data_IF_765918811583
#
_entry.id   IF_765918811583
#
_cell.length_a   1.000
_cell.length_b   1.000
_cell.length_c   1.000
_cell.angle_alpha   90.00
_cell.angle_beta   90.00
_cell.angle_gamma   90.00
#
_symmetry.space_group_name_H-M   'P 1'
#
loop_
_entity.id
_entity.type
_entity.pdbx_description
1 polymer ?
#
# COMPACT_ATOMS: atom_id res chain seq x y z
N UNK A 1 40.28 -44.30 18.85
CA UNK A 1 41.56 -43.52 19.61
C UNK A 1 42.77 -43.66 18.20
N UNK A 2 42.98 -42.98 17.82
CA UNK A 2 43.23 -41.57 18.20
C UNK A 2 42.65 -40.29 17.36
N UNK A 3 42.06 -39.63 17.67
CA UNK A 3 42.24 -37.60 17.92
C UNK A 3 43.21 -37.36 17.36
N UNK A 4 42.57 -36.37 16.53
CA UNK A 4 43.61 -34.97 16.71
C UNK A 4 42.66 -34.08 16.48
N UNK A 5 42.79 -32.95 17.67
CA UNK A 5 42.16 -32.41 18.23
C UNK A 5 43.06 -30.88 16.99
N UNK A 6 42.51 -30.03 16.33
CA UNK A 6 43.35 -28.89 15.98
C UNK A 6 42.17 -27.57 16.47
N UNK A 7 42.40 -27.15 17.55
CA UNK A 7 41.78 -25.86 17.86
C UNK A 7 42.48 -24.52 16.79
N UNK A 8 41.33 -24.11 16.34
CA UNK A 8 41.50 -22.62 15.40
C UNK A 8 41.21 -21.56 16.36
N UNK A 9 42.13 -20.57 16.78
CA UNK A 9 42.20 -19.43 18.19
C UNK A 9 41.56 -18.65 16.86
N UNK A 10 40.35 -17.88 18.03
CA UNK A 10 39.47 -16.84 17.44
C UNK A 10 40.53 -15.26 17.72
N UNK A 11 41.09 -15.13 16.50
CA UNK A 11 41.49 -13.52 16.49
C UNK A 11 40.43 -12.10 16.52
N UNK A 12 40.38 -11.68 17.79
CA UNK A 12 39.46 -10.73 17.82
C UNK A 12 40.18 -9.58 17.40
N UNK A 13 39.92 -8.29 16.10
CA UNK A 13 40.65 -7.58 15.86
C UNK A 13 40.19 -6.35 16.68
N UNK A 14 40.57 -5.89 17.72
CA UNK A 14 39.98 -4.95 18.68
C UNK A 14 40.29 -3.95 17.81
N UNK A 15 39.77 -2.53 17.39
CA UNK A 15 40.36 -1.15 16.67
C UNK A 15 40.26 -0.39 17.99
N UNK A 16 41.74 -0.16 18.48
CA UNK A 16 41.74 0.96 19.10
C UNK A 16 42.13 2.53 18.99
N UNK A 17 40.43 3.10 19.28
CA UNK A 17 40.73 4.71 18.95
C UNK A 17 41.51 5.15 20.11
N UNK A 18 42.67 5.56 19.72
CA UNK A 18 43.63 6.40 20.35
C UNK A 18 42.70 7.75 21.29
N UNK A 19 43.36 7.83 22.41
CA UNK A 19 42.78 8.83 23.29
C UNK A 19 44.54 9.67 23.24
N UNK A 20 44.02 11.17 23.19
CA UNK A 20 45.66 11.75 22.89
C UNK A 20 44.60 13.10 23.86
N UNK A 21 45.30 13.07 25.39
CA UNK A 21 45.56 13.86 25.89
C UNK A 21 46.43 14.34 26.62
N UNK A 22 47.35 15.51 25.90
CA UNK A 22 48.69 16.51 26.90
C UNK A 22 47.94 17.86 26.84
N UNK A 23 48.56 18.26 28.17
CA UNK A 23 47.90 19.47 28.95
C UNK A 23 49.18 20.65 28.53
N UNK A 24 48.60 21.72 28.06
CA UNK A 24 49.16 23.28 27.99
C UNK A 24 48.65 24.15 28.09
N UNK A 25 48.74 24.66 29.38
CA UNK A 25 48.10 25.95 30.23
C UNK A 25 49.13 27.02 30.03
N UNK A 26 48.55 28.02 29.08
CA UNK A 26 49.07 29.13 29.32
C UNK A 26 47.72 30.32 28.84
N UNK A 27 47.64 30.87 30.33
CA UNK A 27 46.82 31.62 30.82
C UNK A 27 46.87 33.57 29.80
N UNK A 28 45.87 33.81 29.77
CA UNK A 28 45.44 35.37 29.15
C UNK A 28 44.40 35.62 29.43
N UNK A 29 44.64 36.19 30.13
CA UNK A 29 42.79 37.05 30.55
C UNK A 29 42.60 38.11 29.89
N UNK A 30 41.12 37.80 29.09
CA UNK A 30 40.38 39.40 28.58
C UNK A 30 39.21 39.22 28.09
N UNK A 31 38.12 39.62 29.67
CA UNK A 31 36.64 40.21 28.96
C UNK A 31 35.40 39.32 29.16
N UNK A 32 34.43 40.11 29.48
CA UNK A 32 33.31 38.98 29.84
C UNK A 32 32.45 38.75 28.31
N UNK A 33 33.01 37.82 27.60
CA UNK A 33 32.12 37.56 26.83
C UNK A 33 30.29 37.51 26.13
N UNK A 34 29.74 37.96 26.43
CA UNK A 34 28.20 38.16 26.13
C UNK A 34 27.46 37.00 25.75
N UNK A 35 26.48 36.31 26.69
CA UNK A 35 25.64 35.35 26.24
C UNK A 35 24.77 35.33 25.25
N UNK A 36 25.51 35.04 23.88
CA UNK A 36 24.84 35.30 22.58
C UNK A 36 23.40 34.21 22.38
N UNK A 37 22.74 34.87 22.94
CA UNK A 37 20.89 34.52 23.01
C UNK A 37 21.49 33.92 21.60
N UNK A 38 20.94 32.60 20.95
CA UNK A 38 20.33 32.30 20.13
C UNK A 38 18.94 32.29 19.48
N UNK A 39 18.99 33.53 18.40
CA UNK A 39 17.65 33.58 18.28
C UNK A 39 16.42 32.62 17.87
N UNK A 40 15.23 32.89 18.15
CA UNK A 40 14.13 32.08 18.39
C UNK A 40 14.31 31.41 16.81
N UNK A 41 14.37 29.91 16.90
CA UNK A 41 13.89 29.49 15.56
C UNK A 41 12.71 29.50 15.00
N UNK A 42 12.20 30.34 14.04
CA UNK A 42 10.91 30.43 13.32
C UNK A 42 10.27 29.43 13.42
N UNK A 43 9.06 29.11 13.61
CA UNK A 43 8.26 28.32 13.93
C UNK A 43 8.27 27.78 12.12
N UNK A 44 8.48 25.94 12.48
CA UNK A 44 8.14 25.09 10.86
C UNK A 44 7.06 26.03 10.52
N UNK A 45 7.20 26.44 9.27
CA UNK A 45 6.05 26.29 8.80
C UNK A 45 5.50 25.01 8.02
N UNK A 46 3.91 24.94 8.34
CA UNK A 46 3.15 23.44 8.18
C UNK A 46 3.20 23.63 6.91
N UNK A 47 3.84 22.11 6.54
CA UNK A 47 3.50 21.66 5.39
C UNK A 47 2.75 22.18 4.44
N UNK A 48 2.79 22.60 3.44
CA UNK A 48 2.17 23.75 2.53
C UNK A 48 0.79 22.38 2.12
N UNK A 49 -0.66 22.88 2.28
CA UNK A 49 -1.72 22.06 1.23
C UNK A 49 -0.99 21.38 -0.13
N UNK A 50 -1.43 19.98 -0.42
CA UNK A 50 -1.62 19.89 -1.58
C UNK A 50 -0.97 20.33 -2.59
N UNK A 51 0.09 20.92 -2.82
CA UNK A 51 0.42 21.70 -4.65
C UNK A 51 -0.52 20.88 -5.59
N UNK A 52 -1.70 22.07 -5.92
CA UNK A 52 -2.78 21.96 -7.08
C UNK A 52 -3.02 21.73 -8.29
N UNK A 53 -2.42 20.43 -8.21
CA UNK A 53 -3.01 19.36 -9.20
C UNK A 53 -2.51 20.08 -10.45
N UNK A 54 -1.75 20.39 -10.98
CA UNK A 54 -1.02 21.11 -11.75
C UNK A 54 -1.18 20.33 -13.64
N UNK A 55 -1.10 20.81 -14.14
CA UNK A 55 -1.02 19.92 -15.27
C UNK A 55 0.28 18.83 -15.65
N UNK A 56 1.09 19.09 -14.62
CA UNK A 56 2.12 18.02 -14.28
C UNK A 56 2.10 16.86 -13.39
N UNK A 57 1.33 17.49 -12.39
CA UNK A 57 0.76 15.79 -11.64
C UNK A 57 -0.65 15.44 -11.84
N UNK A 58 -1.10 16.17 -13.01
CA UNK A 58 -2.98 15.61 -13.58
C UNK A 58 -1.93 14.28 -13.77
N UNK A 59 -3.00 12.88 -13.94
CA UNK A 59 -3.58 11.94 -14.48
C UNK A 59 -4.76 12.01 -15.06
N UNK A 60 -4.87 11.53 -16.50
CA UNK A 60 -5.86 11.30 -16.87
C UNK A 60 -5.85 10.30 -17.83
N UNK A 61 -6.29 8.87 -17.81
CA UNK A 61 -6.56 8.11 -18.69
C UNK A 61 -7.85 7.89 -18.65
N UNK A 62 -8.20 7.52 -20.45
CA UNK A 62 -9.26 7.18 -21.04
C UNK A 62 -8.77 5.56 -21.45
N UNK A 63 -9.37 4.69 -20.56
CA UNK A 63 -9.60 2.98 -21.08
C UNK A 63 -10.61 2.94 -22.25
N UNK A 64 -9.95 1.55 -22.75
CA UNK A 64 -10.67 0.93 -23.57
C UNK A 64 -11.94 0.44 -22.60
N UNK A 65 -13.03 0.79 -23.76
CA UNK A 65 -14.76 1.14 -23.13
C UNK A 65 -15.28 2.17 -23.00
N UNK A 66 -14.23 3.25 -22.66
CA UNK A 66 -14.76 4.59 -22.50
C UNK A 66 -14.81 5.34 -21.29
N UNK A 67 -14.41 4.62 -19.87
CA UNK A 67 -14.52 4.88 -18.84
C UNK A 67 -13.14 5.75 -19.12
N UNK A 68 -13.14 6.99 -18.29
CA UNK A 68 -12.09 7.94 -17.67
C UNK A 68 -11.68 7.42 -16.21
N UNK A 69 -10.34 7.34 -15.99
CA UNK A 69 -9.73 7.81 -14.72
C UNK A 69 -9.33 9.00 -14.79
N UNK A 70 -9.17 9.98 -12.86
CA UNK A 70 -8.69 11.00 -13.26
C UNK A 70 -8.06 11.16 -11.65
N UNK A 71 -7.18 11.51 -11.84
CA UNK A 71 -6.21 11.49 -10.26
C UNK A 71 -5.18 13.05 -10.28
N UNK A 72 -4.77 13.26 -9.53
CA UNK A 72 -3.78 13.99 -8.70
C UNK A 72 -2.79 13.16 -8.51
N UNK A 73 -1.13 13.58 -8.30
CA UNK A 73 -0.02 12.83 -8.20
C UNK A 73 0.84 13.67 -7.43
N UNK A 74 1.51 13.39 -6.16
CA UNK A 74 2.62 13.63 -5.49
C UNK A 74 3.76 13.00 -4.71
N UNK A 75 4.36 13.75 -4.26
CA UNK A 75 5.64 12.38 -3.82
C UNK A 75 5.89 13.19 -2.48
N UNK A 76 5.62 12.24 -1.63
CA UNK A 76 5.88 12.61 0.20
C UNK A 76 7.35 12.02 0.44
N UNK A 77 7.91 12.86 1.14
CA UNK A 77 9.02 12.44 1.86
C UNK A 77 9.31 11.46 2.55
N UNK A 78 7.94 10.19 2.75
CA UNK A 78 8.30 9.22 3.30
C UNK A 78 7.54 7.93 2.65
N UNK A 79 6.40 8.26 2.28
CA UNK A 79 5.20 7.43 1.67
C UNK A 79 5.66 7.14 0.30
N UNK A 80 6.52 8.14 -0.14
CA UNK A 80 6.65 7.78 -1.43
C UNK A 80 5.61 8.30 -2.06
N UNK A 81 5.05 7.70 -3.76
CA UNK A 81 4.17 8.03 -4.37
C UNK A 81 2.71 8.29 -3.52
N UNK A 82 2.09 8.73 -3.16
CA UNK A 82 0.66 9.65 -3.35
C UNK A 82 -0.32 10.00 -4.59
N UNK A 83 -1.46 9.23 -4.49
CA UNK A 83 -2.65 9.58 -4.91
C UNK A 83 -3.69 10.66 -4.43
N UNK A 84 -3.88 11.33 -5.43
CA UNK A 84 -5.06 12.90 -4.51
C UNK A 84 -6.30 12.67 -5.74
N UNK A 85 -7.34 13.15 -5.15
CA UNK A 85 -8.83 13.26 -6.06
C UNK A 85 -8.88 12.18 -7.08
N UNK A 86 -8.76 10.73 -6.52
CA UNK A 86 -9.03 9.91 -7.37
C UNK A 86 -10.33 9.57 -7.76
N UNK A 87 -10.76 9.91 -8.99
CA UNK A 87 -12.46 10.08 -9.79
C UNK A 87 -12.10 8.99 -10.61
N UNK A 88 -13.41 8.46 -10.97
CA UNK A 88 -13.88 7.81 -12.09
C UNK A 88 -15.12 7.83 -12.15
N UNK A 89 -15.16 7.30 -14.16
CA UNK A 89 -16.16 7.82 -14.85
C UNK A 89 -16.39 6.99 -16.17
N UNK A 90 -17.32 6.63 -15.58
CA UNK A 90 -17.68 4.96 -16.98
C UNK A 90 -18.73 5.74 -18.16
N UNK A 91 -18.32 5.10 -19.34
CA UNK A 91 -18.87 5.95 -20.54
C UNK A 91 -20.31 6.55 -20.22
N UNK A 92 -21.14 5.55 -19.09
CA UNK A 92 -22.42 6.17 -19.49
C UNK A 92 -22.40 7.12 -18.02
N UNK A 93 -21.90 7.82 -17.55
CA UNK A 93 -22.03 8.85 -16.34
C UNK A 93 -21.51 10.13 -16.82
N UNK A 94 -22.43 11.18 -16.81
CA UNK A 94 -22.61 12.75 -17.26
C UNK A 94 -20.95 12.71 -16.39
N UNK A 95 -20.91 12.86 -15.40
CA UNK A 95 -19.84 13.55 -14.45
C UNK A 95 -18.96 12.52 -14.00
N UNK A 96 -17.73 12.88 -13.63
CA UNK A 96 -16.96 11.82 -12.52
C UNK A 96 -17.06 12.03 -11.20
N UNK A 97 -17.36 10.48 -10.93
CA UNK A 97 -17.50 10.20 -9.72
C UNK A 97 -16.27 10.04 -8.53
N UNK A 98 -15.89 10.62 -7.41
CA UNK A 98 -14.99 10.68 -6.53
C UNK A 98 -15.23 9.66 -5.70
N UNK A 99 -13.81 9.06 -5.91
CA UNK A 99 -13.71 7.67 -4.74
C UNK A 99 -12.86 7.64 -4.14
N UNK A 100 -11.50 8.49 -4.07
CA UNK A 100 -10.89 8.43 -2.52
C UNK A 100 -10.12 10.05 -2.93
N UNK A 101 -10.14 10.78 -2.05
CA UNK A 101 -9.61 11.65 -1.63
C UNK A 101 -8.13 11.65 -1.26
N UNK A 102 -7.77 10.90 -0.81
CA UNK A 102 -6.26 10.48 -0.58
C UNK A 102 -5.90 8.81 -0.83
N UNK A 103 -4.61 8.51 -1.40
CA UNK A 103 -4.24 7.05 -0.89
C UNK A 103 -2.97 7.28 -1.29
N UNK A 104 -1.90 6.39 -0.24
CA UNK A 104 -0.55 5.80 -0.27
C UNK A 104 -0.28 4.92 0.74
N UNK A 105 0.94 4.56 0.38
CA UNK A 105 2.16 3.31 1.26
C UNK A 105 1.61 4.29 2.77
N UNK A 106 1.47 3.62 4.03
CA UNK A 106 1.52 3.90 5.46
C UNK A 106 2.79 3.10 5.75
N UNK A 107 3.06 1.88 5.90
CA UNK A 107 4.30 1.62 6.50
C UNK A 107 4.78 0.59 5.76
N UNK A 108 5.93 -0.15 5.97
CA UNK A 108 6.29 -1.32 5.48
C UNK A 108 7.53 -2.08 6.46
N UNK A 109 6.77 -2.54 7.64
CA UNK A 109 7.45 -3.14 8.60
C UNK A 109 8.52 -4.89 8.19
N UNK A 110 9.54 -4.41 8.55
CA UNK A 110 10.17 -5.55 8.29
C UNK A 110 11.11 -5.86 9.66
N UNK A 111 10.38 -6.98 10.56
CA UNK A 111 11.24 -7.98 11.24
C UNK A 111 11.51 -9.30 10.99
N UNK A 112 13.08 -9.30 11.54
CA UNK A 112 14.08 -10.27 11.26
C UNK A 112 13.25 -11.27 12.40
N UNK A 113 13.38 -12.61 11.79
CA UNK A 113 13.00 -13.82 12.80
C UNK A 113 13.79 -14.20 13.76
N UNK A 114 15.40 -13.44 13.69
CA UNK A 114 16.23 -13.21 14.97
C UNK A 114 16.13 -12.66 15.63
N UNK A 115 15.02 -11.37 15.79
CA UNK A 115 15.11 -10.35 16.87
C UNK A 115 16.46 -9.43 16.85
N UNK A 116 17.09 -9.61 15.67
CA UNK A 116 18.21 -8.76 15.94
C UNK A 116 18.15 -6.95 15.04
N UNK A 117 17.33 -7.28 13.64
CA UNK A 117 16.56 -5.98 13.63
C UNK A 117 14.94 -6.01 13.54
N UNK A 118 14.44 -5.01 13.64
CA UNK A 118 13.17 -4.15 12.59
C UNK A 118 12.99 -3.19 12.29
N UNK A 119 12.68 -2.90 11.07
CA UNK A 119 13.07 -1.97 10.18
C UNK A 119 11.32 -1.19 10.00
N UNK A 120 11.45 0.13 9.95
CA UNK A 120 9.87 0.60 9.45
C UNK A 120 10.68 1.72 8.41
N UNK A 121 10.42 1.37 7.45
CA UNK A 121 10.91 1.73 5.98
C UNK A 121 10.77 3.16 5.69
N UNK A 122 9.40 3.27 5.58
CA UNK A 122 8.94 4.61 5.04
C UNK A 122 8.88 5.60 6.31
N UNK A 123 9.08 5.29 7.29
CA UNK A 123 9.07 6.58 8.71
C UNK A 123 10.76 6.23 9.24
N UNK A 124 11.47 5.44 8.94
CA UNK A 124 12.70 4.95 10.07
C UNK A 124 13.73 5.02 8.77
N UNK A 125 13.58 4.45 7.74
CA UNK A 125 14.74 3.99 6.79
C UNK A 125 15.17 5.18 5.14
N UNK A 126 14.18 5.68 5.17
CA UNK A 126 14.31 6.72 4.57
C UNK A 126 13.79 6.28 2.89
N UNK A 127 12.94 5.55 3.00
CA UNK A 127 12.52 4.77 1.63
C UNK A 127 11.94 5.83 0.53
N UNK A 128 11.73 7.08 0.71
CA UNK A 128 11.37 7.95 -0.55
C UNK A 128 12.38 8.61 -0.74
N UNK A 129 13.41 8.92 -0.22
CA UNK A 129 14.68 9.21 -0.67
C UNK A 129 15.50 8.51 -1.58
N UNK A 130 15.01 7.69 -1.58
CA UNK A 130 16.17 6.41 -2.17
C UNK A 130 15.29 5.86 -3.81
N UNK A 131 14.24 7.09 -4.13
CA UNK A 131 12.99 6.78 -5.75
C UNK A 131 14.93 6.78 -6.82
N UNK A 132 14.08 5.54 -7.31
CA UNK A 132 15.31 5.05 -8.35
C UNK A 132 14.99 5.49 -9.69
N UNK A 133 15.88 5.69 -10.58
CA UNK A 133 15.90 6.66 -12.11
C UNK A 133 15.23 5.37 -12.89
N UNK A 134 14.16 5.02 -13.16
CA UNK A 134 13.55 4.09 -14.46
C UNK A 134 14.25 4.31 -15.90
N UNK A 135 14.37 3.24 -16.24
CA UNK A 135 14.78 3.16 -17.57
C UNK A 135 13.77 3.16 -18.58
N UNK A 136 13.69 3.61 -19.77
CA UNK A 136 12.20 3.57 -20.97
C UNK A 136 11.82 1.98 -21.13
N UNK A 137 12.44 1.34 -20.91
CA UNK A 137 12.07 -0.39 -21.21
C UNK A 137 11.06 -0.83 -20.51
N UNK A 138 11.43 -0.08 -18.26
CA UNK A 138 10.83 -0.77 -17.56
C UNK A 138 9.13 -0.37 -17.66
N UNK A 139 9.04 1.20 -18.48
CA UNK A 139 7.54 1.70 -18.43
C UNK A 139 6.86 1.44 -19.87
N UNK A 140 6.67 0.22 -20.36
CA UNK A 140 6.55 0.27 -22.01
C UNK A 140 5.36 0.80 -22.19
N UNK A 141 4.93 1.63 -23.42
CA UNK A 141 4.20 1.77 -24.05
C UNK A 141 3.88 3.13 -23.03
N UNK A 142 4.52 3.59 -22.41
CA UNK A 142 3.86 5.02 -21.06
C UNK A 142 4.80 5.72 -21.14
N UNK A 143 4.55 6.76 -20.24
CA UNK A 143 5.15 7.91 -19.66
C UNK A 143 6.24 8.29 -18.30
N UNK A 144 7.02 8.18 -18.42
CA UNK A 144 8.06 8.05 -17.26
C UNK A 144 7.83 9.82 -17.04
N UNK A 145 7.72 10.41 -15.85
CA UNK A 145 7.80 11.57 -15.01
C UNK A 145 8.76 12.17 -14.31
N UNK A 146 9.00 12.87 -14.38
CA UNK A 146 10.22 13.16 -13.11
C UNK A 146 9.30 13.54 -11.70
N UNK A 147 10.31 13.28 -10.97
CA UNK A 147 9.75 13.08 -9.25
C UNK A 147 10.42 14.03 -8.82
N UNK A 148 10.13 15.57 -8.22
CA UNK A 148 11.13 16.58 -7.72
C UNK A 148 11.25 15.58 -5.67
N UNK A 149 11.83 14.65 -5.40
CA UNK A 149 11.60 14.22 -4.10
C UNK A 149 12.32 15.53 -3.07
N UNK A 150 11.27 15.56 -2.43
CA UNK A 150 11.06 16.21 -0.99
C UNK A 150 12.48 16.23 0.03
N UNK A 151 13.38 17.37 -0.07
CA UNK A 151 14.46 17.02 0.85
C UNK A 151 15.57 15.77 0.66
N UNK A 152 15.36 15.45 -0.67
CA UNK A 152 16.36 14.88 -1.34
C UNK A 152 17.98 14.85 -0.57
N UNK A 153 18.62 13.68 -0.53
CA UNK A 153 20.09 13.24 -0.15
C UNK A 153 20.90 14.36 -0.73
N UNK A 154 20.46 14.30 -2.13
CA UNK A 154 21.35 15.13 -2.87
C UNK A 154 20.45 16.40 -3.43
N UNK A 155 20.85 17.59 -2.73
CA UNK A 155 19.87 18.86 -2.96
C UNK A 155 20.17 19.30 -4.46
N UNK A 156 21.38 19.19 -5.10
CA UNK A 156 21.34 19.77 -6.68
C UNK A 156 20.82 19.00 -7.63
N UNK A 157 20.58 17.43 -6.92
CA UNK A 157 20.01 16.65 -8.21
C UNK A 157 18.65 16.29 -7.40
N UNK A 158 17.65 16.94 -7.08
CA UNK A 158 16.55 16.18 -6.64
C UNK A 158 15.32 15.63 -7.43
N UNK A 159 15.53 15.62 -8.85
CA UNK A 159 14.70 15.58 -9.77
C UNK A 159 15.11 13.74 -10.20
N UNK A 160 14.19 13.34 -10.33
CA UNK A 160 14.38 11.73 -10.66
C UNK A 160 13.11 11.13 -11.78
N UNK A 161 13.35 11.29 -12.73
CA UNK A 161 12.87 10.20 -13.46
C UNK A 161 12.22 8.29 -13.14
N UNK A 162 11.15 9.09 -12.62
CA UNK A 162 11.26 7.68 -11.22
C UNK A 162 9.54 7.21 -11.19
N UNK A 163 8.61 7.82 -11.80
CA UNK A 163 7.19 7.42 -12.14
C UNK A 163 6.80 7.38 -13.46
N UNK A 164 6.32 5.90 -13.55
CA UNK A 164 5.62 5.43 -14.64
C UNK A 164 4.39 5.76 -14.96
N UNK A 165 3.70 6.04 -15.89
CA UNK A 165 2.19 5.94 -15.93
C UNK A 165 2.11 5.23 -17.30
N UNK A 166 1.74 4.10 -17.58
CA UNK A 166 1.14 3.67 -18.82
C UNK A 166 0.08 2.69 -18.56
N UNK A 167 -0.33 1.93 -19.40
CA UNK A 167 -1.78 1.10 -19.31
C UNK A 167 -1.67 -0.37 -19.76
N UNK A 168 -1.99 -1.34 -19.19
CA UNK A 168 -1.45 -3.05 -18.81
C UNK A 168 -2.97 -4.01 -19.38
N UNK A 169 -2.78 -4.83 -20.52
CA UNK A 169 -3.63 -5.37 -20.68
C UNK A 169 -3.71 -6.65 -19.16
N UNK A 170 -5.08 -6.53 -18.86
CA UNK A 170 -5.43 -7.55 -17.43
C UNK A 170 -6.40 -8.66 -17.97
N UNK A 171 -6.78 -8.91 -19.16
CA UNK A 171 -7.23 -10.42 -19.98
C UNK A 171 -8.72 -9.98 -19.96
N UNK A 172 -9.34 -10.91 -19.88
CA UNK A 172 -10.82 -10.38 -19.79
C UNK A 172 -11.31 -9.57 -19.04
N UNK A 173 -12.04 -8.61 -19.31
CA UNK A 173 -12.80 -7.62 -18.69
C UNK A 173 -14.57 -8.11 -18.46
N UNK A 174 -15.11 -9.09 -19.37
CA UNK A 174 -16.32 -9.88 -19.10
C UNK A 174 -16.45 -11.23 -20.19
N UNK A 175 -16.86 -12.28 -20.34
CA UNK A 175 -17.10 -12.97 -21.65
C UNK A 175 -18.62 -13.84 -20.75
N UNK A 176 -19.97 -13.66 -21.67
CA UNK A 176 -20.91 -14.19 -21.63
C UNK A 176 -21.22 -14.87 -23.48
N UNK A 177 -21.84 -16.05 -22.87
CA UNK A 177 -22.60 -16.87 -24.37
C UNK A 177 -23.23 -17.64 -24.14
N UNK A 178 -23.98 -17.89 -24.98
CA UNK A 178 -24.99 -19.22 -24.93
C UNK A 178 -26.39 -19.58 -23.81
N UNK A 179 -26.70 -17.89 -23.26
CA UNK A 179 -27.92 -17.88 -22.55
C UNK A 179 -28.29 -16.70 -23.00
N UNK A 180 -27.86 -15.33 -23.94
CA UNK A 180 -28.71 -14.16 -24.04
C UNK A 180 -29.84 -14.24 -24.98
N UNK A 181 -30.14 -13.04 -24.81
CA UNK A 181 -31.64 -13.02 -25.70
C UNK A 181 -31.54 -13.20 -27.07
N UNK A 182 -30.07 -13.08 -27.71
CA UNK A 182 -29.78 -13.19 -28.82
C UNK A 182 -28.70 -14.56 -29.57
N UNK A 183 -29.57 -15.66 -28.47
CA UNK A 183 -29.42 -17.35 -28.90
C UNK A 183 -27.74 -17.44 -28.78
N UNK A 184 -26.80 -17.86 -30.03
CA UNK A 184 -25.56 -18.21 -29.45
C UNK A 184 -24.37 -16.95 -29.34
N UNK A 185 -25.00 -15.67 -29.64
CA UNK A 185 -23.93 -14.85 -29.75
C UNK A 185 -23.22 -14.79 -28.55
N UNK A 186 -21.69 -14.94 -28.69
CA UNK A 186 -20.69 -14.30 -27.93
C UNK A 186 -20.73 -12.86 -27.47
N UNK A 187 -20.58 -12.80 -26.06
CA UNK A 187 -20.56 -11.47 -25.48
C UNK A 187 -18.86 -11.61 -24.87
N UNK A 188 -18.00 -10.20 -25.59
CA UNK A 188 -16.71 -11.07 -24.77
C UNK A 188 -16.05 -9.05 -24.56
N UNK A 189 -14.90 -8.65 -23.66
CA UNK A 189 -14.06 -7.67 -23.70
C UNK A 189 -12.72 -8.54 -22.87
N UNK A 190 -12.03 -7.46 -23.69
CA UNK A 190 -10.58 -7.62 -23.17
C UNK A 190 -10.41 -6.73 -22.59
N UNK A 191 -9.87 -6.41 -21.35
CA UNK A 191 -9.54 -5.20 -19.78
C UNK A 191 -8.58 -5.01 -20.63
N UNK A 192 -7.81 -3.38 -19.91
CA UNK A 192 -6.62 -2.57 -19.81
C UNK A 192 -7.08 -2.09 -18.51
N UNK A 193 -5.96 -2.03 -17.71
CA UNK A 193 -5.81 -1.08 -16.67
C UNK A 193 -4.76 0.11 -16.92
N UNK A 194 -4.96 1.47 -16.21
CA UNK A 194 -4.25 2.23 -15.82
C UNK A 194 -3.78 2.15 -14.91
N UNK A 195 -2.00 1.65 -15.42
CA UNK A 195 -0.90 1.37 -14.03
C UNK A 195 -0.03 2.78 -13.84
N UNK A 196 0.02 2.92 -12.49
CA UNK A 196 1.03 4.37 -12.32
C UNK A 196 2.02 3.29 -11.10
N UNK A 197 3.06 3.25 -11.14
CA UNK A 197 4.21 2.76 -9.86
C UNK A 197 5.67 3.76 -10.04
N UNK A 198 5.99 3.50 -8.78
CA UNK A 198 7.66 4.06 -8.56
C UNK A 198 8.35 2.28 -8.20
N UNK A 199 9.89 2.93 -7.84
CA UNK A 199 10.57 1.82 -7.89
C UNK A 199 11.73 2.89 -6.46
N UNK A 200 11.33 1.98 -5.35
CA UNK A 200 12.41 2.35 -4.38
C UNK A 200 13.24 1.53 -3.98
N UNK A 201 14.56 1.95 -3.22
CA UNK A 201 15.43 0.75 -2.97
C UNK A 201 15.93 1.28 -1.43
N UNK A 202 15.75 0.09 -0.47
CA UNK A 202 15.69 0.30 0.93
C UNK A 202 16.62 -1.29 1.08
N UNK A 203 17.79 -0.34 1.63
CA UNK A 203 19.04 -1.64 1.93
C UNK A 203 19.46 -2.18 0.89
N UNK A 204 18.88 -3.49 0.86
CA UNK A 204 19.25 -4.93 -0.24
C UNK A 204 17.28 -4.98 -1.16
N UNK A 205 16.67 -4.37 -0.68
CA UNK A 205 15.64 -4.78 -1.20
C UNK A 205 14.72 -3.45 -2.29
N UNK A 206 14.33 -3.94 -2.70
CA UNK A 206 13.56 -2.93 -4.09
C UNK A 206 12.22 -2.78 -3.68
N UNK A 207 11.28 -1.82 -3.54
CA UNK A 207 9.90 -1.78 -3.52
C UNK A 207 9.18 -1.06 -5.21
N UNK A 208 8.54 -2.51 -5.68
CA UNK A 208 7.64 -1.72 -6.68
C UNK A 208 5.70 -1.28 -6.38
N UNK A 209 6.35 -0.40 -6.18
CA UNK A 209 4.85 0.79 -5.16
C UNK A 209 3.59 0.60 -6.52
N UNK A 210 2.83 -0.42 -6.82
CA UNK A 210 2.17 -0.16 -7.77
C UNK A 210 0.08 0.52 -7.58
N UNK A 211 -0.40 1.40 -7.92
CA UNK A 211 -1.35 1.34 -8.05
C UNK A 211 -2.22 0.98 -9.86
N UNK A 212 -3.16 0.27 -9.61
CA UNK A 212 -3.54 -0.30 -10.81
C UNK A 212 -5.57 -0.05 -10.71
N UNK A 213 -5.84 0.76 -11.81
CA UNK A 213 -7.19 1.40 -11.91
C UNK A 213 -8.10 0.73 -13.33
N UNK A 214 -9.30 -0.22 -13.14
CA UNK A 214 -9.62 -0.66 -14.36
C UNK A 214 -10.52 -0.01 -14.95
N UNK A 215 -10.81 -0.20 -16.22
CA UNK A 215 -12.40 0.07 -17.02
C UNK A 215 -13.57 -0.20 -16.07
N UNK A 216 -13.43 -1.34 -15.55
CA UNK A 216 -14.88 -1.83 -14.63
C UNK A 216 -14.80 -1.00 -13.47
N UNK A 217 -13.82 -0.39 -12.97
CA UNK A 217 -14.27 0.30 -11.37
C UNK A 217 -13.27 -0.24 -10.30
N UNK A 218 -12.86 -1.52 -10.54
CA UNK A 218 -11.61 -2.21 -9.79
C UNK A 218 -10.65 -1.31 -9.66
N UNK A 219 -9.93 -1.08 -8.12
CA UNK A 219 -8.81 -0.42 -7.94
C UNK A 219 -7.53 -1.32 -7.45
N UNK A 220 -6.53 -1.90 -8.12
CA UNK A 220 -5.52 -2.84 -7.36
C UNK A 220 -4.86 -1.94 -6.70
N UNK A 221 -4.17 -2.24 -5.39
CA UNK A 221 -2.76 -1.67 -4.55
C UNK A 221 -2.09 -2.80 -4.36
N UNK A 222 -0.70 -2.90 -4.82
CA UNK A 222 0.21 -3.59 -4.57
C UNK A 222 1.74 -3.19 -5.01
N UNK A 223 2.38 -3.72 -3.39
CA UNK A 223 3.77 -3.88 -3.33
C UNK A 223 4.60 -4.70 -3.42
N UNK A 224 5.51 -4.83 -5.07
CA UNK A 224 6.03 -6.32 -5.33
C UNK A 224 7.77 -6.20 -4.91
N UNK A 225 7.93 -7.13 -3.82
CA UNK A 225 9.32 -7.14 -3.00
C UNK A 225 10.51 -7.74 -4.11
N UNK A 226 11.48 -7.11 -4.57
CA UNK A 226 12.95 -7.87 -5.22
C UNK A 226 13.94 -7.23 -4.77
N UNK A 227 15.05 -7.49 -5.85
CA UNK A 227 16.07 -7.03 -5.17
C UNK A 227 16.84 -7.91 -4.95
N UNK A 228 18.06 -7.93 -3.83
CA UNK A 228 18.87 -8.64 -2.92
C UNK A 228 18.95 -9.43 -2.06
N UNK A 229 18.47 -10.91 -1.70
CA UNK A 229 18.65 -10.95 -0.29
C UNK A 229 19.99 -10.66 0.81
N UNK A 230 19.83 -10.16 1.58
CA UNK A 230 20.71 -9.56 2.71
C UNK A 230 22.02 -10.51 2.72
N UNK A 231 23.07 -10.31 2.56
CA UNK A 231 24.43 -11.02 2.52
C UNK A 231 24.93 -11.07 3.62
N UNK A 232 24.79 -10.08 4.61
CA UNK A 232 25.08 -10.28 6.13
C UNK A 232 24.18 -11.12 7.04
N UNK A 233 23.38 -11.51 6.81
CA UNK A 233 22.42 -12.36 7.52
C UNK A 233 22.84 -13.86 6.79
N UNK A 234 23.20 -14.55 6.44
CA UNK A 234 23.66 -15.97 6.14
C UNK A 234 24.39 -16.76 7.27
N UNK A 235 23.59 -16.77 8.42
CA UNK A 235 24.37 -17.55 9.57
C UNK A 235 22.76 -17.74 10.26
N UNK A 236 21.63 -18.14 10.00
CA UNK A 236 20.31 -18.65 10.40
C UNK A 236 20.11 -20.03 10.04
N UNK A 237 21.38 -20.80 10.52
CA UNK A 237 21.19 -22.64 10.48
C UNK A 237 20.39 -22.93 11.98
N UNK A 238 19.64 -22.23 12.78
CA UNK A 238 19.39 -22.79 13.88
C UNK A 238 17.54 -23.00 14.05
N UNK A 239 17.08 -22.89 12.80
CA UNK A 239 15.79 -23.37 11.91
C UNK A 239 15.23 -21.37 11.84
N UNK A 240 16.03 -20.62 12.11
CA UNK A 240 15.01 -19.38 11.57
C UNK A 240 15.80 -18.86 10.36
N UNK A 241 16.00 -19.74 9.68
CA UNK A 241 16.75 -19.00 7.83
C UNK A 241 16.31 -20.38 6.88
N UNK A 242 16.32 -20.62 5.96
CA UNK A 242 16.75 -21.37 5.03
C UNK A 242 18.28 -21.16 4.67
N UNK A 243 18.25 -22.68 4.39
CA UNK A 243 19.67 -22.90 3.61
C UNK A 243 19.69 -22.50 2.07
N UNK A 244 21.17 -21.73 2.03
CA UNK A 244 21.44 -21.22 0.46
C UNK A 244 22.40 -21.50 -0.19
N UNK A 245 22.63 -21.68 -1.13
CA UNK A 245 24.27 -21.79 -2.24
C UNK A 245 24.12 -23.14 -2.19
N UNK A 246 25.74 -23.44 -2.37
CA UNK A 246 26.05 -25.00 -2.19
C UNK A 246 26.47 -25.78 -1.02
N UNK A 247 25.48 -26.46 -0.53
CA UNK A 247 26.10 -27.20 0.28
C UNK A 247 25.22 -27.12 1.75
N UNK A 248 24.91 -26.12 2.07
CA UNK A 248 24.08 -25.30 3.38
C UNK A 248 24.94 -24.66 4.11
N UNK A 249 25.97 -24.15 3.55
CA UNK A 249 26.92 -23.78 4.42
C UNK A 249 26.56 -22.30 5.06
N UNK A 250 25.29 -21.36 4.16
CA UNK A 250 24.99 -20.29 4.47
C UNK A 250 23.36 -20.41 4.80
N UNK A 251 22.75 -19.91 5.43
CA UNK A 251 21.45 -19.51 5.66
C UNK A 251 20.88 -18.35 6.02
N UNK A 252 20.00 -18.19 4.89
CA UNK A 252 19.41 -16.81 5.34
C UNK A 252 18.78 -16.33 6.01
N UNK A 253 18.34 -15.27 6.68
CA UNK A 253 17.26 -15.12 7.97
C UNK A 253 16.00 -14.88 7.29
N UNK A 254 15.23 -15.41 8.03
CA UNK A 254 13.70 -15.28 7.45
C UNK A 254 13.26 -14.18 8.35
N UNK A 255 12.21 -13.50 7.35
CA UNK A 255 11.45 -12.16 8.23
C UNK A 255 10.33 -11.79 7.33
N UNK A 256 9.33 -10.83 7.76
CA UNK A 256 8.32 -10.99 7.35
C UNK A 256 8.22 -9.39 6.52
N UNK A 257 7.34 -9.15 5.99
CA UNK A 257 7.01 -8.30 4.83
C UNK A 257 5.80 -7.38 5.39
N UNK A 258 5.14 -6.46 6.41
CA UNK A 258 4.25 -6.32 6.32
C UNK A 258 3.90 -4.88 5.75
N UNK A 259 2.90 -4.80 4.95
CA UNK A 259 2.63 -3.23 4.15
C UNK A 259 1.50 -3.05 4.61
N UNK A 260 1.61 -1.75 4.78
CA UNK A 260 0.38 -1.04 5.04
C UNK A 260 -0.29 0.03 4.01
N UNK A 261 -1.65 0.09 3.51
CA UNK A 261 -1.98 1.54 3.09
C UNK A 261 -3.09 2.14 3.90
N UNK A 262 -2.81 3.29 3.95
CA UNK A 262 -4.07 4.11 4.05
C UNK A 262 -5.14 5.31 2.81
N UNK A 263 -5.76 4.61 3.23
CA UNK A 263 -6.83 5.30 2.27
C UNK A 263 -8.24 6.01 2.96
N UNK A 264 -7.70 7.30 2.00
CA UNK A 264 -9.15 8.14 2.32
C UNK A 264 -10.09 8.28 1.62
N UNK A 265 -11.48 7.94 1.76
CA UNK A 265 -12.51 8.16 0.96
C UNK A 265 -13.01 9.36 0.90
N UNK A 266 -13.40 9.57 -0.33
CA UNK A 266 -14.26 10.94 -0.89
C UNK A 266 -15.40 10.59 -1.77
N UNK A 267 -16.02 9.55 -1.44
CA UNK A 267 -17.11 8.78 -2.20
C UNK A 267 -17.94 9.69 -2.46
N UNK A 268 -18.45 10.42 -3.99
CA UNK A 268 -19.43 11.66 -4.48
C UNK A 268 -18.94 13.17 -3.86
N UNK A 269 -17.82 13.04 -3.32
CA UNK A 269 -17.42 14.17 -3.09
C UNK A 269 -17.66 14.40 -1.82
N UNK A 270 -18.05 13.51 -0.71
CA UNK A 270 -18.29 13.21 0.58
C UNK A 270 -17.14 12.52 1.24
N UNK A 271 -16.65 13.37 2.42
CA UNK A 271 -15.86 12.66 3.37
C UNK A 271 -16.69 11.33 4.65
N UNK A 272 -17.72 11.98 4.04
CA UNK A 272 -19.05 11.20 5.68
C UNK A 272 -19.21 9.72 5.47
N UNK A 273 -18.58 9.15 3.86
CA UNK A 273 -18.76 7.64 4.02
C UNK A 273 -19.41 6.68 5.15
N UNK A 274 -19.76 5.34 5.44
CA UNK A 274 -19.77 4.61 6.66
C UNK A 274 -19.29 3.34 5.99
N UNK A 275 -19.37 2.31 6.68
CA UNK A 275 -18.14 1.53 7.12
C UNK A 275 -19.75 0.45 7.14
N UNK A 276 -19.29 -1.01 6.21
CA UNK A 276 -20.31 -2.00 6.71
C UNK A 276 -19.71 -3.18 6.84
N UNK A 277 -20.02 -4.01 7.76
CA UNK A 277 -19.62 -5.52 8.31
C UNK A 277 -20.46 -6.34 7.34
N UNK A 278 -20.36 -7.50 6.50
CA UNK A 278 -20.65 -8.20 5.97
C UNK A 278 -20.11 -9.68 6.52
N UNK A 279 -21.01 -10.84 7.75
CA UNK A 279 -21.15 -12.16 7.87
C UNK A 279 -22.26 -13.18 7.40
N UNK A 280 -21.46 -14.07 6.80
CA UNK A 280 -22.29 -15.13 6.00
C UNK A 280 -22.43 -16.21 6.88
N UNK A 281 -22.95 -16.88 7.42
CA UNK A 281 -23.16 -18.23 8.19
C UNK A 281 -23.81 -19.32 7.74
N UNK A 282 -23.23 -20.36 7.57
CA UNK A 282 -23.63 -21.44 6.62
C UNK A 282 -24.03 -22.20 7.35
N UNK A 283 -25.14 -23.18 7.18
CA UNK A 283 -25.83 -24.72 8.28
C UNK A 283 -24.66 -25.80 8.14
N UNK A 284 -24.71 -26.11 9.25
CA UNK A 284 -23.86 -27.66 9.09
C UNK A 284 -24.93 -28.73 8.87
N UNK A 285 -25.84 -28.90 9.10
CA UNK A 285 -26.58 -29.92 9.68
C UNK A 285 -26.65 -30.84 8.51
N UNK A 286 -26.69 -32.41 8.92
CA UNK A 286 -26.67 -33.43 8.47
C UNK A 286 -28.27 -34.08 7.64
N UNK A 287 -28.28 -34.41 6.65
CA UNK A 287 -29.82 -34.41 5.78
C UNK A 287 -30.27 -32.91 5.46
N UNK A 288 -29.88 -32.24 5.47
CA UNK A 288 -30.55 -30.88 4.76
C UNK A 288 -29.34 -30.24 3.70
N UNK A 289 -29.89 -29.21 2.59
CA UNK A 289 -28.97 -29.03 1.76
C UNK A 289 -28.74 -27.60 2.59
N UNK A 290 -27.72 -27.37 2.70
CA UNK A 290 -27.09 -26.15 3.30
C UNK A 290 -27.69 -24.94 3.27
N UNK A 291 -27.66 -23.92 3.92
CA UNK A 291 -28.26 -22.87 3.80
C UNK A 291 -27.09 -21.34 4.11
N UNK A 292 -27.00 -20.64 3.61
CA UNK A 292 -26.15 -19.02 4.16
C UNK A 292 -27.17 -18.19 4.14
N UNK A 293 -27.10 -17.78 5.56
CA UNK A 293 -27.52 -16.53 5.83
C UNK A 293 -26.61 -15.28 5.94
N UNK A 294 -26.69 -13.78 6.06
CA UNK A 294 -25.58 -12.73 5.81
C UNK A 294 -26.30 -11.83 6.76
N UNK A 295 -25.59 -11.34 7.25
CA UNK A 295 -25.59 -10.20 8.49
C UNK A 295 -25.43 -9.13 8.04
N UNK A 296 -25.34 -7.81 7.83
CA UNK A 296 -25.08 -6.58 7.79
C UNK A 296 -24.80 -5.68 8.85
N UNK A 297 -23.80 -5.43 8.97
CA UNK A 297 -23.42 -4.43 10.56
C UNK A 297 -23.31 -3.26 9.80
N UNK A 298 -23.16 -2.24 10.81
CA UNK A 298 -22.88 -1.07 10.37
C UNK A 298 -21.59 -0.77 11.47
N UNK A 299 -20.72 -0.55 11.20
CA UNK A 299 -19.34 -0.27 11.71
C UNK A 299 -19.66 1.58 11.76
N UNK A 300 -19.68 1.49 13.48
CA UNK A 300 -20.28 3.26 13.60
C UNK A 300 -19.20 4.21 14.34
N UNK A 301 -18.59 2.74 15.04
CA UNK A 301 -16.87 3.42 15.81
C UNK A 301 -15.93 2.57 15.14
N UNK A 302 -14.65 3.43 15.69
CA UNK A 302 -13.56 2.32 15.24
C UNK A 302 -12.93 1.10 15.23
N UNK A 303 -12.45 0.46 14.56
CA UNK A 303 -13.01 -1.10 14.51
C UNK A 303 -11.08 -1.74 14.03
N UNK A 304 -10.97 -2.77 14.65
CA UNK A 304 -9.61 -3.80 14.02
C UNK A 304 -10.79 -4.71 13.57
N UNK A 305 -10.05 -5.53 12.30
CA UNK A 305 -11.06 -6.37 12.01
C UNK A 305 -10.10 -7.72 11.05
N UNK A 306 -10.72 -8.55 11.11
CA UNK A 306 -9.58 -9.64 9.78
C UNK A 306 -10.82 -10.39 9.12
N UNK A 307 -10.39 -10.57 8.07
CA UNK A 307 -11.53 -11.28 6.91
C UNK A 307 -11.30 -12.45 7.34
N UNK A 308 -12.44 -12.88 7.21
CA UNK A 308 -12.54 -14.40 7.41
C UNK A 308 -13.35 -14.86 6.11
N UNK A 309 -13.67 -16.05 5.76
CA UNK A 309 -13.70 -17.41 4.79
C UNK A 309 -15.22 -16.71 4.43
N UNK A 310 -16.29 -15.85 5.08
CA UNK A 310 -17.38 -14.92 4.13
C UNK A 310 -17.60 -13.82 5.08
N UNK A 311 -16.66 -13.34 5.77
CA UNK A 311 -16.28 -11.93 6.15
C UNK A 311 -15.49 -11.24 5.52
N UNK A 312 -16.47 -9.65 5.26
CA UNK A 312 -15.82 -8.75 4.15
C UNK A 312 -16.46 -6.76 5.04
N UNK A 313 -15.96 -5.98 4.49
CA UNK A 313 -15.74 -4.87 4.64
C UNK A 313 -16.32 -4.00 3.63
N UNK A 314 -17.57 -3.14 3.05
CA UNK A 314 -17.37 -1.84 2.16
C UNK A 314 -17.75 -0.24 2.65
N UNK A 315 -16.92 0.24 2.20
CA UNK A 315 -17.48 2.07 2.65
C UNK A 315 -18.47 2.32 1.30
N UNK A 316 -19.58 2.56 2.33
CA UNK A 316 -20.85 3.01 1.34
C UNK A 316 -20.67 4.69 1.56
N UNK A 317 -21.18 5.25 0.37
CA UNK A 317 -21.40 6.44 -0.09
C UNK A 317 -22.69 7.21 0.56
N UNK A 318 -22.53 8.26 1.18
CA UNK A 318 -23.91 8.74 1.96
C UNK A 318 -24.51 9.95 0.67
N UNK A 319 -23.80 10.26 0.00
CA UNK A 319 -24.01 11.64 -0.64
C UNK A 319 -24.48 11.44 -2.73
N UNK A 320 -24.09 9.56 -2.43
CA UNK A 320 -24.75 9.69 -4.28
C UNK A 320 -25.04 7.88 -4.17
N UNK A 321 -25.80 7.94 -5.01
CA UNK A 321 -26.69 6.79 -5.66
C UNK A 321 -26.57 6.12 -7.34
N UNK A 322 -26.44 5.13 -7.31
CA UNK A 322 -25.97 4.93 -8.75
C UNK A 322 -27.69 5.27 -9.30
N UNK A 323 -27.89 4.67 -10.58
CA UNK A 323 -29.25 4.71 -11.15
C UNK A 323 -30.63 4.00 -10.75
N UNK A 324 -30.11 2.88 -10.30
CA UNK A 324 -31.26 2.08 -9.32
C UNK A 324 -31.46 2.44 -7.97
N UNK A 325 -31.07 3.71 -6.96
CA UNK A 325 -31.18 3.98 -6.38
C UNK A 325 -30.13 3.14 -4.80
N UNK A 326 -29.65 2.21 -5.32
CA UNK A 326 -28.23 1.57 -4.38
C UNK A 326 -27.49 3.10 -4.24
N UNK A 327 -27.04 2.84 -2.78
CA UNK A 327 -25.77 4.11 -2.35
C UNK A 327 -24.25 2.95 -2.95
N UNK A 328 -23.45 4.26 -3.80
CA UNK A 328 -22.43 3.53 -4.33
C UNK A 328 -21.57 3.28 -3.17
N UNK A 329 -20.89 2.18 -3.79
CA UNK A 329 -19.43 1.49 -2.52
C UNK A 329 -18.22 0.88 -3.02
N UNK A 330 -17.37 0.70 -2.09
CA UNK A 330 -16.30 -0.03 -2.51
C UNK A 330 -16.10 -1.11 -1.20
N UNK A 331 -16.27 -2.58 -2.22
CA UNK A 331 -15.87 -3.42 -1.01
C UNK A 331 -14.37 -3.63 -0.98
N UNK A 332 -13.60 -4.05 0.53
CA UNK A 332 -12.20 -3.59 0.93
C UNK A 332 -12.04 -5.78 0.57
N UNK A 333 -11.47 -6.36 -0.44
CA UNK A 333 -10.90 -7.18 -1.22
C UNK A 333 -9.32 -7.54 -0.87
N UNK A 334 -9.09 -8.39 0.74
CA UNK A 334 -7.38 -8.22 1.15
C UNK A 334 -7.27 -9.54 -0.06
N UNK A 335 -6.21 -8.90 -0.10
CA UNK A 335 -4.88 -10.47 -0.68
C UNK A 335 -4.56 -11.77 0.17
N UNK A 336 -3.80 -12.49 -0.47
CA UNK A 336 -3.54 -13.47 0.98
C UNK A 336 -2.30 -12.53 1.54
N UNK A 337 -2.60 -13.00 2.97
CA UNK A 337 -1.79 -12.48 4.15
C UNK A 337 -1.11 -13.24 5.17
N UNK A 338 -0.08 -13.31 5.32
CA UNK A 338 0.62 -13.82 6.20
C UNK A 338 0.96 -12.79 7.54
N UNK A 339 0.07 -12.48 8.50
CA UNK A 339 0.23 -11.52 9.44
C UNK A 339 1.40 -11.63 10.32
N UNK A 340 2.34 -10.96 10.79
CA UNK A 340 3.50 -11.27 11.84
C UNK A 340 2.65 -10.79 13.08
N UNK A 341 2.51 -11.41 13.69
CA UNK A 341 2.06 -11.61 15.51
C UNK A 341 2.51 -10.69 16.48
N UNK A 342 4.13 -10.40 16.35
CA UNK A 342 5.17 -9.83 16.94
C UNK A 342 4.68 -8.53 17.42
N UNK A 343 3.87 -7.51 17.01
CA UNK A 343 3.61 -5.99 17.02
C UNK A 343 1.96 -6.34 17.06
N UNK A 344 1.39 -5.90 17.96
CA UNK A 344 -0.10 -5.48 17.71
C UNK A 344 -0.99 -4.43 16.77
N UNK A 345 0.12 -3.85 16.53
CA UNK A 345 -0.61 -3.20 14.62
C UNK A 345 -0.56 -3.98 13.94
N UNK A 346 0.13 -5.21 13.45
CA UNK A 346 0.49 -5.92 12.66
C UNK A 346 -0.99 -7.08 12.77
N UNK A 347 -1.11 -7.18 13.47
CA UNK A 347 -2.21 -8.38 14.16
C UNK A 347 -3.73 -8.57 13.31
N UNK A 348 -4.18 -7.56 12.83
CA UNK A 348 -5.58 -6.93 11.83
C UNK A 348 -5.47 -6.77 10.61
N UNK A 349 -6.24 -7.45 9.63
CA UNK A 349 -6.15 -6.93 8.05
C UNK A 349 -6.47 -5.85 8.14
N UNK A 350 -7.07 -5.72 8.30
CA UNK A 350 -8.23 -4.17 8.32
C UNK A 350 -7.83 -3.45 10.07
N UNK A 351 -8.18 -1.89 9.54
CA UNK A 351 -7.90 -0.56 10.13
C UNK A 351 -9.51 0.14 10.13
N UNK A 352 -10.24 0.21 10.89
CA UNK A 352 -11.20 1.56 10.31
C UNK A 352 -10.51 2.88 11.62
N UNK A 353 -10.54 3.91 11.02
CA UNK A 353 -10.31 5.21 12.46
C UNK A 353 -10.83 5.94 12.03
N UNK A 354 -11.10 6.93 13.18
CA UNK A 354 -11.83 8.57 12.42
C UNK A 354 -10.34 9.23 11.93
N UNK A 355 -10.82 10.31 11.29
CA UNK A 355 -10.04 11.37 10.72
C UNK A 355 -9.04 11.59 11.36
N UNK A 356 -8.09 11.52 11.57
CA UNK A 356 -7.03 12.68 12.15
C UNK A 356 -5.91 12.57 11.56
N UNK A 357 -5.67 14.22 11.27
CA UNK A 357 -4.36 14.91 10.93
C UNK A 357 -3.00 14.38 10.95
N UNK A 358 -3.05 13.84 12.38
CA UNK A 358 -1.46 13.80 12.83
C UNK A 358 -1.15 11.66 12.67
N UNK A 359 -2.43 10.79 11.93
CA UNK A 359 -2.38 9.67 12.05
C UNK A 359 -2.51 9.16 10.72
N UNK A 360 -0.97 9.60 10.10
CA UNK A 360 -0.58 9.34 8.95
C UNK A 360 0.21 8.14 8.04
N UNK A 361 1.00 7.46 9.27
CA UNK A 361 1.43 5.90 9.25
C UNK A 361 0.83 4.72 10.25
N UNK A 362 1.40 3.70 9.96
CA UNK A 362 0.52 2.96 10.72
C UNK A 362 1.35 2.69 11.88
N UNK A 363 2.43 3.18 11.58
CA UNK A 363 3.80 3.15 12.84
C UNK A 363 4.64 4.05 12.96
N UNK A 364 5.15 4.62 13.93
CA UNK A 364 6.21 5.39 14.08
C UNK A 364 5.81 7.18 13.13
N UNK A 365 4.98 7.60 13.92
CA UNK A 365 4.59 8.79 12.90
C UNK A 365 5.51 9.71 13.13
N UNK A 366 5.62 10.92 12.39
CA UNK A 366 6.74 12.15 12.48
C UNK A 366 6.41 12.88 14.07
N UNK A 367 7.25 13.24 14.44
CA UNK A 367 7.50 13.68 16.07
C UNK A 367 6.85 15.11 15.96
N UNK A 368 6.40 15.84 15.13
CA UNK A 368 5.80 16.59 14.86
C UNK A 368 4.51 16.64 15.20
N UNK A 369 3.94 14.82 15.06
CA UNK A 369 2.49 14.51 15.67
C UNK A 369 2.77 14.10 16.96
N UNK A 370 2.32 14.71 17.97
CA UNK A 370 2.79 14.36 19.66
C UNK A 370 1.79 13.00 19.84
N UNK A 371 1.19 12.46 18.79
CA UNK A 371 0.37 11.08 18.82
C UNK A 371 1.93 10.09 18.51
N UNK A 372 2.69 9.91 19.82
CA UNK A 372 3.32 8.54 19.50
C UNK A 372 2.34 7.29 19.76
N UNK A 373 1.85 6.66 19.32
CA UNK A 373 0.16 5.36 18.55
C UNK A 373 0.66 4.63 17.17
N UNK A 374 0.60 3.58 17.72
CA UNK A 374 0.62 2.67 16.37
C UNK A 374 -1.54 2.86 15.42
N UNK A 375 -1.38 2.62 14.51
CA UNK A 375 -2.79 2.07 14.49
C UNK A 375 -3.89 1.48 15.15
N UNK A 376 -3.35 0.66 15.88
CA UNK A 376 -3.98 -0.38 16.66
C UNK A 376 -4.23 0.38 17.96
N UNK A 377 -3.84 1.75 18.45
CA UNK A 377 -3.59 2.39 19.34
C UNK A 377 -4.87 3.98 19.42
N UNK A 378 -4.99 3.68 18.00
CA UNK A 378 -6.25 4.76 17.92
C UNK A 378 -6.96 4.14 17.26
N UNK A 379 -7.53 2.97 17.19
CA UNK A 379 -8.43 1.83 17.04
C UNK A 379 -8.88 2.05 19.01
N UNK A 380 -9.86 3.13 19.36
CA UNK A 380 -10.13 3.16 20.93
C UNK A 380 -11.22 3.22 20.97
N UNK A 381 -12.43 3.16 19.94
CA UNK A 381 -14.02 3.34 19.69
C UNK A 381 -14.52 4.61 19.94
N UNK A 382 -13.24 5.71 19.25
CA UNK A 382 -14.31 6.89 18.76
C UNK A 382 -15.06 6.31 17.72
N UNK A 383 -16.11 7.99 17.42
CA UNK A 383 -17.08 7.46 16.70
C UNK A 383 -16.84 7.49 15.17
N UNK A 384 -16.83 6.98 14.10
CA UNK A 384 -16.81 6.57 12.29
C UNK A 384 -17.35 8.10 11.61
N UNK A 385 -17.00 9.59 11.76
CA UNK A 385 -17.92 10.36 11.06
C UNK A 385 -17.29 10.72 9.70
N UNK A 386 -15.79 10.57 9.82
CA UNK A 386 -15.34 10.59 8.54
C UNK A 386 -14.07 9.58 9.07
N UNK A 387 -14.61 7.59 8.26
CA UNK A 387 -13.36 6.87 8.18
C UNK A 387 -12.26 7.16 7.08
N UNK A 388 -11.28 6.59 8.09
CA UNK A 388 -10.14 6.28 7.31
C UNK A 388 -9.61 4.25 7.50
N UNK A 389 -9.37 4.42 6.25
CA UNK A 389 -9.54 2.74 5.91
C UNK A 389 -8.03 2.64 6.10
N UNK A 390 -7.47 1.66 6.64
CA UNK A 390 -6.04 1.17 6.64
C UNK A 390 -6.43 -0.16 6.20
N UNK A 391 -5.44 -1.12 5.66
CA UNK A 391 -5.14 -2.30 5.28
C UNK A 391 -4.01 -2.74 5.07
N UNK A 392 -3.71 -3.88 6.04
CA UNK A 392 -2.68 -4.48 6.57
C UNK A 392 -2.24 -5.92 5.30
N UNK A 393 -0.92 -6.05 4.85
CA UNK A 393 -1.30 -7.59 4.29
C UNK A 393 0.68 -7.30 4.35
N UNK A 394 0.44 -9.16 5.22
CA UNK A 394 1.94 -9.14 5.56
C UNK A 394 2.60 -10.77 4.07
N UNK A 395 3.63 -10.71 4.19
CA UNK A 395 4.43 -12.23 3.66
C UNK A 395 5.01 -12.37 4.78
N UNK A 396 5.50 -13.64 5.27
CA UNK A 396 6.87 -14.46 5.65
C UNK A 396 7.57 -14.85 4.99
N UNK A 397 8.86 -14.19 4.66
CA UNK A 397 10.20 -14.60 3.78
C UNK A 397 10.84 -15.79 4.22
N UNK A 398 10.47 -16.94 3.94
CA UNK A 398 11.55 -17.85 4.36
C UNK A 398 12.20 -18.01 2.90
N UNK A 399 13.48 -17.22 2.79
CA UNK A 399 14.38 -17.39 1.41
C UNK A 399 14.28 -18.63 0.96
N UNK A 400 14.28 -18.72 -0.56
CA UNK A 400 14.73 -20.14 -1.29
C UNK A 400 16.15 -19.74 -2.13
N UNK A 401 16.48 -20.82 -2.56
CA UNK A 401 17.73 -20.90 -3.46
C UNK A 401 17.63 -19.81 -4.72
N UNK A 402 16.55 -19.60 -4.92
CA UNK A 402 15.72 -18.70 -6.43
C UNK A 402 16.06 -17.33 -6.30
N UNK A 403 15.98 -16.83 -4.44
CA UNK A 403 15.60 -15.41 -4.46
C UNK A 403 17.11 -14.77 -4.11
N UNK A 404 17.91 -14.98 -4.17
CA UNK A 404 19.73 -14.97 -3.93
C UNK A 404 19.94 -13.42 -4.29
N UNK A 405 20.02 -13.51 -6.14
CA UNK A 405 20.48 -12.22 -7.17
C UNK A 405 20.32 -12.67 -8.47
N UNK A 406 19.20 -11.82 -9.35
CA UNK A 406 18.19 -10.74 -8.60
C UNK A 406 17.27 -11.32 -8.03
N UNK A 407 16.26 -11.73 -7.21
CA UNK A 407 15.90 -12.37 -6.52
C UNK A 407 14.02 -11.36 -7.06
N UNK A 408 13.24 -12.75 -7.72
CA UNK A 408 12.16 -12.99 -7.94
C UNK A 408 11.06 -12.10 -7.28
N UNK A 409 10.75 -10.94 -8.25
CA UNK A 409 9.18 -9.99 -7.33
C UNK A 409 8.02 -11.03 -6.49
N UNK A 410 7.89 -10.46 -5.38
CA UNK A 410 6.94 -11.16 -4.67
C UNK A 410 6.20 -10.23 -4.43
N UNK A 411 4.90 -10.22 -4.95
CA UNK A 411 3.73 -8.79 -4.85
C UNK A 411 2.88 -9.45 -3.83
N UNK A 412 2.21 -8.26 -2.77
CA UNK A 412 1.66 -8.26 -1.44
C UNK A 412 0.30 -6.97 -1.96
N UNK A 413 -1.14 -7.61 -1.58
CA UNK A 413 -1.78 -6.10 -2.18
C UNK A 413 -3.28 -6.99 -2.02
N UNK A 414 -3.95 -6.09 -2.20
CA UNK A 414 -5.42 -5.88 -2.00
C UNK A 414 -6.32 -5.48 -3.20
N UNK A 415 -7.11 -5.56 -3.43
CA UNK A 415 -8.59 -4.72 -4.27
C UNK A 415 -9.46 -4.11 -3.42
N UNK A 416 -9.92 -2.93 -3.87
CA UNK A 416 -11.85 -2.46 -3.40
C UNK A 416 -12.03 -2.37 -4.95
N UNK A 417 -13.03 -3.83 -4.76
CA UNK A 417 -13.97 -4.12 -5.73
C UNK A 417 -15.35 -2.77 -6.04
N UNK A 418 -15.90 -2.15 -7.21
CA UNK A 418 -16.82 -1.73 -7.27
C UNK A 418 -18.46 -2.53 -6.69
N UNK A 419 -18.71 -1.97 -6.13
CA UNK A 419 -20.38 -2.36 -5.43
C UNK A 419 -21.45 -1.13 -5.61
N UNK A 420 -22.38 -1.38 -6.34
CA UNK A 420 -23.54 -0.50 -6.73
C UNK A 420 -23.11 1.03 -6.98
N UNK A 421 -21.66 0.90 -7.72
CA UNK A 421 -21.09 2.50 -8.15
C UNK A 421 -21.98 3.03 -9.83
N UNK A 422 -22.27 1.62 -10.27
CA UNK A 422 -23.53 2.01 -11.35
C UNK A 422 -24.60 0.60 -11.14
N UNK A 423 -25.45 0.98 -12.07
CA UNK A 423 -26.31 0.58 -12.27
C UNK A 423 -26.30 -1.41 -12.38
N UNK A 424 -25.49 -0.73 -13.57
CA UNK A 424 -25.25 -2.57 -14.29
C UNK A 424 -23.63 -2.58 -14.35
N UNK A 425 -22.83 -3.50 -14.86
CA UNK A 425 -21.44 -3.83 -15.54
C UNK A 425 -21.30 -1.95 -16.26
N UNK A 426 -20.14 -1.55 -15.78
CA UNK A 426 -19.96 -0.38 -16.63
C UNK A 426 -19.71 -0.44 -17.86
N UNK A 427 -19.16 -1.90 -18.77
CA UNK A 427 -18.96 -2.20 -19.62
C UNK A 427 -19.73 -2.70 -20.36
N UNK A 428 -21.13 -2.95 -19.96
CA UNK A 428 -21.90 -3.46 -20.92
C UNK A 428 -22.24 -3.11 -22.10
N UNK A 429 -22.08 -4.16 -22.75
CA UNK A 429 -22.64 -4.13 -24.12
C UNK A 429 -24.37 -3.06 -24.28
N UNK A 430 -24.41 -2.13 -25.22
CA UNK A 430 -25.51 -1.67 -25.60
C UNK A 430 -26.94 -2.77 -25.95
N UNK A 431 -26.55 -3.66 -26.80
CA UNK A 431 -27.49 -5.04 -26.82
C UNK A 431 -28.11 -5.68 -25.29
N UNK A 432 -27.32 -5.41 -24.42
CA UNK A 432 -27.91 -5.79 -22.97
C UNK A 432 -28.06 -4.54 -21.91
N UNK A 433 -28.45 -3.80 -22.32
CA UNK A 433 -28.56 -2.53 -21.69
C UNK A 433 -30.25 -2.61 -20.73
N UNK A 434 -30.93 -3.88 -21.05
CA UNK A 434 -32.06 -3.62 -20.46
C UNK A 434 -32.29 -4.84 -20.04
N UNK A 435 -31.28 -5.65 -19.83
CA UNK A 435 -31.23 -6.37 -18.77
C UNK A 435 -30.85 -6.07 -16.74
N UNK A 436 -31.53 -5.04 -16.68
CA UNK A 436 -31.12 -4.63 -15.24
C UNK A 436 -32.10 -4.68 -14.48
N UNK A 437 -31.68 -5.64 -13.55
CA UNK A 437 -32.76 -6.36 -12.54
C UNK A 437 -34.14 -7.22 -12.79
N UNK A 438 -33.78 -7.02 -13.98
CA UNK A 438 -35.14 -8.05 -14.98
C UNK A 438 -34.98 -9.03 -16.63
N UNK A 439 -35.57 -9.74 -16.19
CA UNK A 439 -34.64 -10.52 -17.29
C UNK A 439 -36.17 -11.25 -17.92
N UNK A 440 -37.35 -10.80 -17.46
CA UNK A 440 -38.46 -11.71 -18.36
C UNK A 440 -39.17 -10.62 -19.05
N UNK A 441 -39.42 -10.69 -19.93
CA UNK A 441 -40.09 -10.12 -20.76
C UNK A 441 -39.69 -8.67 -21.84
N UNK A 442 -38.32 -8.47 -22.44
CA UNK A 442 -38.68 -8.24 -23.33
C UNK A 442 -39.47 -7.84 -24.66
N UNK A 443 -39.97 -7.24 -24.60
CA UNK A 443 -41.26 -7.21 -26.05
C UNK A 443 -41.15 -6.34 -27.25
#
# INVERSE_FOLDING_TARGET
MPERRLRRARVRVAAALGASALIGVTGVAAGPAGSAQAAPKAPAKAPAAAADCSAAYKIEQKLDGGTTWRMCWHYDSKAGLVLDNVSYQPKGEAAPIKVLTSAKLAQIHVPYDDGSNEYDDLTGQDFAQALQQLDPAECPGGTIKTVRVPGAWDPDHPDVKGLCATTRARGHAYRMGGAGPDGDKVYQRQGKDLLLYTVNMVGWYEYITEWRFSGDGTMTMQVGATGTLSPIDYDAGDGRGWPIGKGAKDYATSHAHNVFWRLNFGLDGSPKSKIEQYDSKTTTATGQKPKTKTTRTKVTKELAGDAAAQRWWRVVSTAGKNKDGHPRSYEIVPGHTSKFPGRSYTKHDVYFTEYNKCEQFASNNPRSCSVGKSVDKWVNGENLKHPIVWVNIGFHHIARDEDQEPMPVHWQGFQLAPRDVTAMNPLTPSALSDHNGHTEGGG
#
